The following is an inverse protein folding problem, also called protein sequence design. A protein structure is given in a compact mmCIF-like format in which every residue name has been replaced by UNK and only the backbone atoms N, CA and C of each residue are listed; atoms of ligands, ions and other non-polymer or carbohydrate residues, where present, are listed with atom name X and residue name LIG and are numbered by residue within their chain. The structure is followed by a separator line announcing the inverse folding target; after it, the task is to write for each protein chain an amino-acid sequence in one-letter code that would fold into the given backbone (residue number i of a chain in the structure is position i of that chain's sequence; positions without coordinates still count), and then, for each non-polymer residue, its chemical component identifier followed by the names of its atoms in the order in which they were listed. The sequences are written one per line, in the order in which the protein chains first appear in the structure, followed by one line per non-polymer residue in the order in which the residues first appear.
data_IF_174694017164
#
_entry.id   IF_174694017164
#
_cell.length_a   1.000
_cell.length_b   1.000
_cell.length_c   1.000
_cell.angle_alpha   90.00
_cell.angle_beta   90.00
_cell.angle_gamma   90.00
#
_symmetry.space_group_name_H-M   'P 1'
#
loop_
_entity.id
_entity.type
_entity.pdbx_description
1 polymer ?
#
# COMPACT_ATOMS: atom_id res chain seq x y z
N UNK A 1 -0.22 24.66 3.71
CA UNK A 1 -0.93 23.87 4.36
C UNK A 1 -0.27 22.73 3.52
N UNK A 2 0.51 21.83 3.97
CA UNK A 2 0.57 20.41 3.77
C UNK A 2 -0.61 20.01 4.71
N UNK A 3 -1.64 19.40 4.17
CA UNK A 3 -2.51 18.25 4.79
C UNK A 3 -2.27 17.37 5.30
N UNK A 4 -2.56 16.75 6.55
CA UNK A 4 -1.94 15.81 7.05
C UNK A 4 -2.83 14.82 6.30
N UNK A 5 -1.76 13.98 4.70
CA UNK A 5 -2.83 12.65 4.49
C UNK A 5 -3.06 11.85 5.37
N UNK A 6 -4.53 11.41 5.73
CA UNK A 6 -4.77 10.46 6.69
C UNK A 6 -5.11 9.22 6.17
N UNK A 7 -4.00 8.12 6.20
CA UNK A 7 -4.57 6.45 5.36
C UNK A 7 -5.26 5.96 6.53
N UNK A 8 -6.71 5.81 6.33
CA UNK A 8 -7.70 4.92 6.77
C UNK A 8 -7.40 3.75 6.15
N UNK A 9 -8.28 3.77 5.09
CA UNK A 9 -8.16 2.33 4.43
C UNK A 9 -7.57 2.54 2.83
N UNK A 10 -6.46 1.92 2.61
CA UNK A 10 -5.58 1.80 1.31
C UNK A 10 -6.23 1.29 0.39
N UNK A 11 -7.39 0.42 0.02
CA UNK A 11 -8.22 -0.11 -0.97
C UNK A 11 -9.31 1.15 -1.25
N UNK A 12 -9.75 1.85 -0.40
CA UNK A 12 -10.77 2.96 -1.02
C UNK A 12 -10.01 4.35 -0.71
N UNK A 13 -9.21 4.46 -0.67
CA UNK A 13 -8.07 5.66 -0.96
C UNK A 13 -7.29 5.62 -1.81
N UNK A 14 -6.92 4.00 -2.50
CA UNK A 14 -6.39 3.90 -3.35
C UNK A 14 -6.17 5.21 -4.80
N UNK A 15 -6.71 6.05 -5.04
CA UNK A 15 -7.42 6.88 -6.41
C UNK A 15 -5.70 8.36 -5.69
N UNK A 16 -6.11 8.26 -4.63
CA UNK A 16 -5.64 9.76 -3.91
C UNK A 16 -4.39 8.95 -3.53
N UNK A 17 -3.97 8.04 -2.83
CA UNK A 17 -2.27 7.59 -2.41
C UNK A 17 -1.75 7.48 -3.79
N UNK A 18 -2.39 6.93 -4.89
CA UNK A 18 -1.56 6.66 -6.64
C UNK A 18 -1.26 8.28 -6.92
N UNK A 19 -2.18 9.31 -6.91
CA UNK A 19 -1.98 10.60 -7.23
C UNK A 19 -0.48 11.00 -5.73
N UNK A 20 -0.88 10.53 -5.08
CA UNK A 20 -0.09 12.08 -3.87
C UNK A 20 1.44 10.97 -3.60
N UNK A 21 1.74 9.60 -4.02
CA UNK A 21 2.73 9.10 -4.54
C UNK A 21 3.45 9.13 -5.76
N UNK A 22 3.29 9.65 -6.45
CA UNK A 22 3.35 8.98 -7.84
C UNK A 22 4.98 9.61 -8.07
N UNK A 23 5.41 10.73 -7.78
CA UNK A 23 6.45 10.80 -8.25
C UNK A 23 7.33 10.00 -7.05
N UNK A 24 7.15 9.07 -6.78
CA UNK A 24 7.99 8.47 -5.04
C UNK A 24 8.71 7.21 -5.66
N UNK A 25 9.98 6.89 -5.60
CA UNK A 25 10.02 5.31 -5.82
C UNK A 25 9.53 4.43 -4.88
N UNK A 26 9.77 3.32 -5.26
CA UNK A 26 8.77 2.06 -4.81
C UNK A 26 9.67 2.00 -2.95
N UNK A 27 10.41 2.07 -2.80
CA UNK A 27 10.95 2.62 -1.49
C UNK A 27 10.47 3.45 -0.16
N UNK A 28 10.58 4.50 -1.62
CA UNK A 28 10.00 5.45 -0.97
C UNK A 28 8.50 5.61 -0.72
N UNK A 29 7.85 5.12 -1.41
CA UNK A 29 6.34 4.71 -1.11
C UNK A 29 6.17 3.66 0.03
N UNK A 30 6.72 2.74 0.14
CA UNK A 30 6.91 1.52 1.45
C UNK A 30 7.03 2.26 2.50
N UNK A 31 8.04 3.06 2.68
CA UNK A 31 8.34 3.90 3.42
C UNK A 31 7.45 4.96 4.14
N UNK A 32 6.12 5.63 3.30
CA UNK A 32 5.30 6.61 3.86
C UNK A 32 4.04 5.35 3.97
N UNK A 33 3.69 4.36 3.17
CA UNK A 33 2.67 3.47 3.83
C UNK A 33 3.00 3.00 5.16
N UNK A 34 4.45 2.32 5.24
CA UNK A 34 4.32 1.82 6.72
C UNK A 34 4.33 2.59 8.00
N UNK A 35 4.52 4.22 7.78
CA UNK A 35 4.48 5.15 8.73
C UNK A 35 2.72 5.43 8.95
N UNK A 36 1.64 4.77 8.08
CA UNK A 36 0.25 5.16 8.26
C UNK A 36 -0.24 3.28 8.92
N UNK A 37 0.63 2.38 8.86
CA UNK A 37 0.25 0.91 9.61
C UNK A 37 1.09 0.18 9.88
N UNK A 38 1.18 -1.14 9.37
CA UNK A 38 1.72 -2.65 9.36
C UNK A 38 2.31 -2.44 8.05
N UNK A 39 3.52 -2.85 7.70
CA UNK A 39 3.69 -3.80 6.19
C UNK A 39 4.15 -5.01 6.46
N UNK A 40 3.54 -6.27 6.30
CA UNK A 40 4.86 -7.34 5.92
C UNK A 40 4.81 -7.78 4.65
N UNK A 41 5.87 -8.13 4.39
CA UNK A 41 6.06 -9.35 2.91
C UNK A 41 5.59 -10.39 2.90
N UNK A 42 4.49 -10.30 1.74
CA UNK A 42 4.16 -11.86 1.71
C UNK A 42 4.91 -13.01 0.45
N UNK A 43 5.27 -13.90 0.50
CA UNK A 43 5.62 -15.00 -0.37
C UNK A 43 4.56 -15.32 -1.55
N UNK A 44 4.39 -15.03 -1.98
CA UNK A 44 3.26 -15.14 -3.64
C UNK A 44 3.74 -16.08 -4.46
N UNK A 45 4.90 -16.18 -4.56
CA UNK A 45 5.66 -16.93 -6.02
C UNK A 45 4.97 -16.21 -7.50
N UNK A 46 4.47 -15.03 -6.86
CA UNK A 46 4.82 -14.36 -8.39
C UNK A 46 5.44 -13.05 -8.41
N UNK A 47 4.99 -12.28 -7.09
CA UNK A 47 5.80 -10.65 -7.38
C UNK A 47 5.94 -10.58 -5.70
N UNK A 48 7.02 -9.42 -5.36
CA UNK A 48 6.95 -9.56 -4.05
C UNK A 48 6.11 -8.52 -4.07
N UNK A 49 5.48 -9.26 -2.82
CA UNK A 49 4.05 -8.83 -2.18
C UNK A 49 4.09 -8.37 -1.02
N UNK A 50 3.13 -7.33 -0.71
CA UNK A 50 2.73 -7.10 0.45
C UNK A 50 1.36 -6.51 1.25
N UNK A 51 1.01 -6.93 2.69
CA UNK A 51 0.16 -7.04 3.38
C UNK A 51 -0.31 -5.74 4.52
N UNK A 52 -0.70 -4.98 3.57
CA UNK A 52 -0.61 -3.48 4.60
C UNK A 52 -1.88 -3.91 5.83
N UNK A 53 -2.00 -3.59 6.96
CA UNK A 53 -2.95 -3.66 8.15
C UNK A 53 -2.52 -1.89 8.57
N UNK A 54 -3.99 -1.30 8.62
CA UNK A 54 -4.04 0.03 8.99
C UNK A 54 -3.87 -0.01 10.51
N UNK A 55 -3.72 1.01 11.36
CA UNK A 55 -4.30 1.36 12.34
C UNK A 55 -5.79 1.10 12.88
N UNK A 56 -6.79 0.99 12.46
CA UNK A 56 -7.52 0.59 12.43
C UNK A 56 -8.49 -0.97 12.50
N UNK A 57 -7.69 -2.25 11.90
CA UNK A 57 -7.50 -3.45 11.89
C UNK A 57 -7.46 -3.67 10.27
N UNK A 58 -7.96 -2.70 9.40
CA UNK A 58 -8.07 -2.64 7.87
C UNK A 58 -6.77 -3.21 6.74
N UNK A 59 -7.64 -4.39 6.33
CA UNK A 59 -6.36 -5.07 5.45
C UNK A 59 -6.36 -4.99 3.97
N UNK A 60 -5.07 -4.59 3.16
CA UNK A 60 -4.91 -4.48 2.23
C UNK A 60 -3.50 -4.71 1.42
N UNK A 61 -4.12 -5.87 0.15
CA UNK A 61 -2.95 -6.34 -0.13
C UNK A 61 -2.56 -5.70 -1.30
N UNK A 62 -1.26 -5.25 -1.66
CA UNK A 62 -0.63 -4.74 -3.18
C UNK A 62 0.60 -5.65 -3.73
N UNK A 63 1.22 -5.05 -4.60
CA UNK A 63 2.42 -4.74 -5.32
C UNK A 63 2.67 -3.90 -6.15
N UNK A 64 4.06 -3.52 -6.40
CA UNK A 64 4.50 -2.80 -7.37
C UNK A 64 4.58 -3.46 -8.88
N UNK A 65 3.93 -2.76 -10.20
CA UNK A 65 4.14 -3.16 -11.47
C UNK A 65 5.68 -2.73 -11.45
N UNK A 66 5.91 -3.14 -13.01
CA UNK A 66 7.47 -2.91 -13.77
C UNK A 66 7.53 -1.46 -13.65
N UNK A 67 6.40 -0.56 -13.77
CA UNK A 67 6.43 0.78 -13.62
C UNK A 67 7.32 1.54 -12.17
N UNK A 68 6.93 0.90 -10.61
CA UNK A 68 6.53 1.21 -9.73
C UNK A 68 5.66 1.81 -9.43
N UNK A 69 3.92 1.09 -10.07
CA UNK A 69 2.61 1.58 -9.82
C UNK A 69 2.00 0.93 -8.84
N UNK A 70 1.59 1.38 -7.95
CA UNK A 70 0.76 0.40 -6.81
C UNK A 70 -0.08 -0.61 -7.81
N UNK A 71 -0.17 -1.85 -7.72
CA UNK A 71 -1.27 -3.02 -8.15
C UNK A 71 -1.95 -3.09 -6.62
N UNK A 72 -3.32 -2.65 -6.39
CA UNK A 72 -3.70 -3.52 -5.55
C UNK A 72 -4.66 -4.33 -5.69
N UNK A 73 -4.34 -5.52 -4.78
CA UNK A 73 -5.54 -6.57 -4.72
C UNK A 73 -6.69 -6.58 -3.97
N UNK A 74 -7.21 -5.66 -3.25
CA UNK A 74 -7.83 -5.08 -2.24
C UNK A 74 -8.04 -6.19 -1.48
N UNK A 75 -8.95 -6.05 -0.87
CA UNK A 75 -9.50 -6.68 0.53
C UNK A 75 -9.73 -8.07 0.86
N UNK A 76 -10.21 -8.63 -0.21
CA UNK A 76 -10.31 -9.87 -0.58
C UNK A 76 -8.51 -11.27 -1.14
N UNK A 77 -7.97 -10.53 -0.06
CA UNK A 77 -6.80 -11.51 -0.53
C UNK A 77 -6.56 -12.55 1.02
N UNK A 78 -5.70 -13.66 0.57
CA UNK A 78 -5.90 -14.38 1.86
C UNK A 78 -4.24 -15.05 2.18
N UNK A 79 -3.77 -13.94 2.29
CA UNK A 79 -2.47 -14.32 2.53
C UNK A 79 -1.98 -14.32 4.38
N UNK A 80 -1.79 -15.09 4.53
CA UNK A 80 -1.50 -15.82 6.09
C UNK A 80 -0.31 -15.39 6.00
#
# INVERSE_FOLDING_TARGET
MQSSFVLIDLVSQRHAVRKYLRDYDTAAKLEWIAAHGTIRTVNSGFRETYAFESRLGLTAGFFFDDSGDFVFLGDHYTFQ
#
